data_IF_101548634058
#
_entry.id   IF_101548634058
#
_cell.length_a   1.000
_cell.length_b   1.000
_cell.length_c   1.000
_cell.angle_alpha   90.00
_cell.angle_beta   90.00
_cell.angle_gamma   90.00
#
_symmetry.space_group_name_H-M   'P 1'
#
loop_
_entity.id
_entity.type
_entity.pdbx_description
1 polymer ?
#
# COMPACT_ATOMS: atom_id res chain seq x y z
N UNK A 1 4.58 -26.69 11.96
CA UNK A 1 3.43 -25.52 11.28
C UNK A 1 4.36 -24.73 10.42
N UNK A 2 3.60 -24.34 9.62
CA UNK A 2 4.17 -23.69 8.42
C UNK A 2 4.25 -22.30 9.25
N UNK A 3 5.27 -21.19 8.37
CA UNK A 3 5.47 -20.05 8.70
C UNK A 3 4.21 -19.15 9.09
N UNK A 4 3.37 -19.15 7.69
CA UNK A 4 2.32 -18.66 7.28
C UNK A 4 0.58 -18.97 8.58
N UNK A 5 1.22 -20.55 9.33
CA UNK A 5 -0.20 -21.11 10.53
C UNK A 5 0.16 -20.28 11.58
N UNK A 6 2.02 -19.91 11.94
CA UNK A 6 2.23 -19.29 13.03
C UNK A 6 1.96 -17.89 12.94
N UNK A 7 1.58 -16.87 11.71
CA UNK A 7 1.45 -15.83 11.42
C UNK A 7 -0.39 -15.70 11.93
N UNK A 8 -0.39 -16.33 11.19
CA UNK A 8 -2.41 -16.95 11.30
C UNK A 8 -2.62 -16.50 12.99
N UNK A 9 -1.93 -17.35 13.70
CA UNK A 9 -2.23 -18.05 15.30
C UNK A 9 -1.83 -16.88 15.92
N UNK A 10 -0.31 -16.19 15.67
CA UNK A 10 0.17 -14.57 16.26
C UNK A 10 -1.03 -13.32 16.16
N UNK A 11 -1.65 -13.29 14.77
CA UNK A 11 -2.69 -12.30 15.01
C UNK A 11 -3.73 -12.69 16.08
N UNK A 12 -4.42 -14.21 15.72
CA UNK A 12 -5.50 -14.07 16.51
C UNK A 12 -5.19 -13.97 17.96
N UNK A 13 -4.67 -14.42 18.39
CA UNK A 13 -3.90 -14.12 19.80
C UNK A 13 -3.56 -12.32 20.64
N UNK A 14 -3.05 -11.90 19.26
CA UNK A 14 -3.42 -10.24 19.14
C UNK A 14 -4.65 -9.84 19.09
N UNK A 15 -5.64 -10.21 18.47
CA UNK A 15 -6.81 -9.81 18.40
C UNK A 15 -7.61 -9.84 20.11
N UNK A 16 -7.32 -11.30 20.42
CA UNK A 16 -7.67 -11.86 21.79
C UNK A 16 -7.31 -10.54 23.10
N UNK A 17 -6.28 -10.07 23.16
CA UNK A 17 -5.61 -9.07 23.93
C UNK A 17 -6.48 -7.64 23.88
N UNK A 18 -6.33 -7.40 22.77
CA UNK A 18 -7.13 -6.14 22.14
C UNK A 18 -8.06 -5.79 22.74
N UNK A 19 -8.71 -6.22 23.21
CA UNK A 19 -10.26 -6.00 23.83
C UNK A 19 -10.31 -5.20 25.37
N UNK A 20 -9.08 -5.98 25.62
CA UNK A 20 -8.55 -5.77 27.50
C UNK A 20 -7.96 -4.29 27.12
N UNK A 21 -6.99 -3.56 26.10
CA UNK A 21 -6.24 -2.36 25.75
C UNK A 21 -6.65 -1.36 25.13
N UNK A 22 -7.85 -1.83 24.55
CA UNK A 22 -8.34 -1.06 23.91
C UNK A 22 -9.90 -0.65 23.89
N UNK A 23 -10.79 -1.65 24.85
CA UNK A 23 -11.86 -1.28 25.65
C UNK A 23 -12.79 -2.68 24.76
N UNK A 24 -14.03 -3.11 25.39
CA UNK A 24 -14.69 -4.45 25.06
C UNK A 24 -15.19 -4.10 23.33
N UNK A 25 -15.66 -2.96 23.28
CA UNK A 25 -16.15 -2.15 22.16
C UNK A 25 -15.21 -2.40 20.92
N UNK A 26 -14.13 -2.71 20.87
CA UNK A 26 -12.81 -2.66 20.09
C UNK A 26 -13.22 -4.04 19.09
N UNK A 27 -12.97 -4.13 17.71
CA UNK A 27 -13.26 -4.78 17.16
C UNK A 27 -12.33 -4.64 15.59
N UNK A 28 -11.28 -6.28 15.44
CA UNK A 28 -10.60 -6.13 14.42
C UNK A 28 -10.82 -5.80 12.99
N UNK A 29 -10.29 -5.18 12.52
CA UNK A 29 -10.85 -5.46 10.74
C UNK A 29 -10.85 -6.73 9.95
N UNK A 30 -11.89 -6.56 9.20
CA UNK A 30 -11.80 -7.77 8.43
C UNK A 30 -10.51 -8.90 8.45
N UNK A 31 -10.07 -9.51 8.04
CA UNK A 31 -8.76 -10.05 7.64
C UNK A 31 -8.86 -11.27 6.64
N UNK A 32 -7.88 -10.98 5.59
CA UNK A 32 -7.50 -11.75 4.30
C UNK A 32 -6.91 -12.19 4.44
N UNK A 33 -6.32 -13.30 3.85
CA UNK A 33 -5.13 -14.07 3.56
C UNK A 33 -4.42 -13.61 1.73
N UNK A 34 -3.54 -13.39 1.88
CA UNK A 34 -3.22 -13.02 0.50
C UNK A 34 -1.92 -13.39 0.21
N UNK A 35 -1.34 -13.36 -1.16
CA UNK A 35 0.01 -13.37 -1.39
C UNK A 35 0.22 -12.07 -1.94
N UNK A 36 1.45 -11.37 -1.48
CA UNK A 36 2.13 -10.24 -1.73
C UNK A 36 2.93 -10.23 -2.63
N UNK A 37 3.46 -10.06 -4.20
CA UNK A 37 4.48 -9.92 -4.69
C UNK A 37 4.86 -8.37 -4.69
N UNK A 38 6.14 -8.10 -5.00
CA UNK A 38 6.88 -6.98 -4.79
C UNK A 38 7.70 -6.86 -6.11
N UNK A 39 7.90 -5.55 -7.18
CA UNK A 39 8.99 -5.14 -7.39
C UNK A 39 9.62 -4.19 -7.30
N UNK A 40 11.26 -4.65 -7.14
CA UNK A 40 11.81 -3.13 -6.62
C UNK A 40 12.40 -2.51 -8.25
N UNK A 41 12.57 -1.36 -8.09
CA UNK A 41 13.79 -0.49 -9.28
C UNK A 41 14.14 0.91 -8.96
N UNK A 42 15.01 0.87 -9.02
CA UNK A 42 15.91 2.36 -9.00
C UNK A 42 15.89 2.56 -10.36
N UNK A 43 15.24 3.87 -10.48
CA UNK A 43 15.59 4.33 -11.82
C UNK A 43 16.19 5.96 -11.91
N UNK A 44 16.46 6.49 -12.97
CA UNK A 44 16.86 7.70 -13.55
C UNK A 44 15.51 8.33 -13.82
N UNK A 45 15.99 10.05 -13.87
CA UNK A 45 14.51 10.55 -14.47
C UNK A 45 13.60 10.19 -15.79
N UNK A 46 14.72 9.80 -16.36
CA UNK A 46 13.80 9.55 -17.91
C UNK A 46 13.37 8.26 -17.60
N UNK A 47 14.24 7.49 -17.15
CA UNK A 47 13.36 5.83 -16.73
C UNK A 47 12.11 5.70 -15.80
N UNK A 48 11.82 6.70 -14.15
CA UNK A 48 11.01 6.95 -13.88
C UNK A 48 9.66 7.77 -15.05
N UNK A 49 9.80 8.54 -16.16
CA UNK A 49 8.78 9.35 -16.37
C UNK A 49 8.47 8.01 -17.58
N UNK A 50 9.25 7.37 -18.10
CA UNK A 50 8.79 6.29 -18.98
C UNK A 50 7.96 5.33 -18.19
N UNK A 51 8.29 4.51 -17.22
CA UNK A 51 7.55 3.43 -16.03
C UNK A 51 6.14 4.43 -15.56
N UNK A 52 6.41 5.58 -15.10
CA UNK A 52 4.59 6.31 -15.28
C UNK A 52 3.96 6.51 -16.06
N UNK A 53 4.71 6.83 -17.51
CA UNK A 53 3.42 6.83 -18.40
C UNK A 53 3.27 5.61 -19.36
N UNK A 54 3.65 4.41 -18.49
CA UNK A 54 3.10 2.97 -19.15
C UNK A 54 2.00 2.53 -17.97
N UNK A 55 2.15 3.24 -16.98
CA UNK A 55 0.85 3.36 -15.99
C UNK A 55 -0.61 3.18 -16.56
N UNK A 56 -0.55 3.92 -18.05
CA UNK A 56 -1.77 4.35 -18.32
C UNK A 56 -2.47 5.41 -17.16
N UNK A 57 -3.95 5.13 -17.17
CA UNK A 57 -4.88 5.97 -16.25
C UNK A 57 -4.40 5.32 -14.87
N UNK A 58 -4.40 6.11 -13.31
CA UNK A 58 -4.52 5.86 -12.03
C UNK A 58 -5.12 6.56 -11.74
N UNK A 59 -5.24 6.26 -10.04
CA UNK A 59 -5.90 6.40 -9.42
C UNK A 59 -4.83 7.23 -8.00
N UNK A 60 -4.95 8.36 -7.71
CA UNK A 60 -3.72 8.34 -6.04
C UNK A 60 -3.38 10.16 -5.86
N UNK A 61 -1.83 9.88 -5.68
CA UNK A 61 -1.45 11.11 -5.23
C UNK A 61 0.09 11.54 -5.74
N UNK A 62 0.53 12.67 -6.39
CA UNK A 62 1.87 12.70 -6.63
C UNK A 62 2.29 14.27 -6.16
N UNK A 63 3.39 13.97 -4.97
CA UNK A 63 4.00 15.23 -4.71
C UNK A 63 5.22 15.69 -5.62
N UNK A 64 4.85 16.87 -6.18
CA UNK A 64 5.72 17.24 -6.88
C UNK A 64 6.93 18.45 -6.13
N UNK A 65 7.84 18.91 -6.89
CA UNK A 65 8.80 19.94 -5.95
C UNK A 65 7.32 21.08 -6.09
N UNK A 66 7.03 21.53 -6.17
CA UNK A 66 6.51 22.72 -6.51
C UNK A 66 4.37 22.88 -5.95
N UNK A 67 4.23 21.63 -6.12
CA UNK A 67 3.22 21.08 -5.64
C UNK A 67 2.29 19.79 -5.24
N UNK A 68 1.49 19.42 -4.74
CA UNK A 68 0.71 17.94 -4.67
C UNK A 68 -0.56 18.06 -5.38
N UNK A 69 -0.27 16.75 -6.14
CA UNK A 69 -1.62 16.59 -7.27
C UNK A 69 -2.18 15.85 -6.71
N UNK A 70 -3.20 15.52 -7.15
CA UNK A 70 -4.70 14.02 -6.75
C UNK A 70 -4.90 13.58 -8.21
N UNK A 71 -4.56 12.31 -8.50
CA UNK A 71 -5.26 11.78 -9.94
C UNK A 71 -6.15 11.04 -9.66
N UNK A 72 -7.76 11.28 -10.23
CA UNK A 72 -8.59 10.49 -10.32
C UNK A 72 -8.69 9.95 -11.65
N UNK A 73 -8.59 8.20 -12.05
CA UNK A 73 -8.58 8.19 -13.43
C UNK A 73 -7.75 9.28 -14.03
N UNK A 74 -6.60 9.01 -14.22
CA UNK A 74 -5.90 10.04 -15.12
C UNK A 74 -4.80 9.71 -14.80
N UNK A 75 -3.70 9.93 -16.19
CA UNK A 75 -1.94 9.56 -16.78
C UNK A 75 -1.42 10.19 -15.95
N UNK A 76 -0.71 9.92 -14.78
CA UNK A 76 0.09 10.09 -14.44
C UNK A 76 1.30 10.86 -15.08
N UNK A 77 1.42 12.02 -15.38
CA UNK A 77 1.95 12.36 -15.90
C UNK A 77 2.43 13.76 -15.44
N UNK A 78 4.10 13.64 -14.60
CA UNK A 78 4.65 15.03 -14.03
C UNK A 78 4.99 15.89 -15.41
N UNK A 79 4.45 16.66 -15.39
CA UNK A 79 4.95 17.76 -16.60
C UNK A 79 6.25 18.84 -16.04
N UNK A 80 7.10 18.31 -16.48
CA UNK A 80 8.34 19.14 -16.44
C UNK A 80 8.98 18.64 -14.68
N UNK A 81 8.20 18.78 -14.08
CA UNK A 81 7.91 18.78 -12.74
C UNK A 81 9.17 17.65 -11.71
N UNK A 82 9.78 17.72 -11.32
CA UNK A 82 10.82 17.15 -10.32
C UNK A 82 9.47 15.85 -9.07
N UNK A 83 9.89 15.08 -9.52
CA UNK A 83 8.50 14.00 -8.51
C UNK A 83 8.88 13.65 -7.02
N UNK A 84 8.89 13.99 -5.90
CA UNK A 84 9.27 13.71 -5.00
C UNK A 84 9.03 12.62 -4.35
N UNK A 85 7.45 12.45 -4.53
CA UNK A 85 6.88 10.96 -3.93
C UNK A 85 5.66 11.02 -4.84
N UNK A 86 5.16 9.31 -4.81
CA UNK A 86 3.97 9.42 -5.32
C UNK A 86 3.03 7.73 -4.62
N UNK A 87 2.10 7.73 -4.34
CA UNK A 87 0.97 6.86 -4.30
C UNK A 87 0.08 6.73 -5.16
N UNK A 88 0.02 5.50 -6.07
CA UNK A 88 -0.81 5.60 -7.11
C UNK A 88 -1.50 4.06 -7.37
N UNK A 89 -2.49 3.65 -7.72
CA UNK A 89 -3.27 2.76 -8.20
C UNK A 89 -3.62 2.47 -9.14
N UNK A 90 -3.34 1.02 -9.88
CA UNK A 90 -3.83 0.82 -11.60
C UNK A 90 -4.07 -0.96 -11.09
N UNK A 91 -5.51 -0.57 -11.62
CA UNK A 91 -6.26 -2.10 -11.66
C UNK A 91 -5.54 -3.30 -11.05
N UNK A 92 -5.15 -3.14 -9.24
CA UNK A 92 -4.69 -4.11 -8.82
C UNK A 92 -3.53 -3.70 -8.37
N UNK A 93 -2.64 -3.11 -8.83
CA UNK A 93 -1.45 -2.56 -8.57
C UNK A 93 -1.02 -1.36 -7.43
N UNK A 94 -0.38 -1.54 -6.81
CA UNK A 94 0.03 0.04 -6.32
C UNK A 94 1.47 0.35 -6.24
N UNK A 95 1.93 1.65 -6.88
CA UNK A 95 2.97 2.11 -7.39
C UNK A 95 3.15 2.82 -6.08
N UNK A 96 4.72 2.66 -5.33
CA UNK A 96 5.54 3.63 -4.65
C UNK A 96 6.61 4.31 -5.38
N UNK A 97 6.28 5.90 -4.98
CA UNK A 97 7.45 5.91 -6.41
C UNK A 97 8.35 7.09 -4.73
N UNK A 98 9.46 7.20 -4.60
CA UNK A 98 10.23 7.80 -3.56
C UNK A 98 11.61 8.24 -4.19
N UNK A 99 11.59 9.80 -4.12
CA UNK A 99 12.85 10.43 -4.12
C UNK A 99 14.14 9.67 -3.39
N UNK A 100 15.33 9.56 -4.48
CA UNK A 100 16.73 9.00 -3.61
C UNK A 100 17.41 10.03 -4.29
N UNK A 101 18.66 10.05 -3.07
CA UNK A 101 19.96 10.95 -3.29
C UNK A 101 20.17 10.69 -5.15
N UNK A 102 20.99 11.57 -5.43
CA UNK A 102 21.49 11.60 -6.81
C UNK A 102 21.19 11.77 -7.86
N UNK A 103 19.31 12.36 -7.73
CA UNK A 103 18.25 12.26 -9.18
C UNK A 103 17.82 11.04 -9.77
N UNK A 104 17.99 9.87 -8.34
CA UNK A 104 17.55 8.87 -8.90
C UNK A 104 15.63 8.61 -7.95
N UNK A 105 15.34 7.46 -8.11
CA UNK A 105 13.67 7.41 -7.40
C UNK A 105 13.99 5.65 -7.43
N UNK A 106 13.41 5.53 -6.16
CA UNK A 106 12.83 4.04 -5.92
C UNK A 106 10.95 3.88 -5.80
N UNK A 107 11.13 3.04 -7.12
CA UNK A 107 9.50 2.65 -7.30
C UNK A 107 9.49 1.26 -6.67
N UNK A 108 8.62 0.93 -6.40
CA UNK A 108 8.10 -0.35 -5.95
C UNK A 108 6.63 -0.85 -6.61
N UNK A 109 6.58 -0.99 -7.25
CA UNK A 109 5.34 -1.73 -7.20
C UNK A 109 4.75 -2.98 -6.77
N UNK A 110 3.61 -2.95 -5.71
CA UNK A 110 2.96 -4.22 -4.74
C UNK A 110 1.87 -4.81 -5.41
N UNK A 111 1.39 -6.35 -5.76
CA UNK A 111 0.47 -6.65 -6.06
C UNK A 111 -0.12 -7.41 -4.82
N UNK A 112 -1.46 -7.04 -4.57
CA UNK A 112 -2.02 -8.18 -3.32
C UNK A 112 -3.36 -8.81 -3.82
N UNK A 113 -2.72 -10.12 -3.97
CA UNK A 113 -3.32 -11.69 -4.61
C UNK A 113 -4.20 -12.50 -3.53
N UNK A 114 -5.11 -12.19 -3.80
CA UNK A 114 -6.51 -12.66 -2.19
C UNK A 114 -5.87 -14.26 -2.24
N UNK A 115 -5.54 -15.29 -1.27
CA UNK A 115 -5.47 -16.15 -1.36
C UNK A 115 -6.24 -17.24 -0.67
N UNK A 116 -6.72 -18.33 -1.31
CA UNK A 116 -7.88 -18.64 -0.42
C UNK A 116 -7.34 -20.01 0.13
N UNK A 117 -6.42 -20.22 0.56
CA UNK A 117 -5.64 -21.56 1.06
C UNK A 117 -4.51 -20.91 2.19
N UNK A 118 -3.77 -21.67 2.25
CA UNK A 118 -2.60 -21.73 3.28
C UNK A 118 -0.86 -21.55 2.61
N UNK A 119 -1.18 -20.43 1.63
CA UNK A 119 -0.26 -20.67 0.86
C UNK A 119 0.22 -19.23 0.80
N UNK A 120 -0.42 -18.02 1.57
CA UNK A 120 -0.48 -16.50 2.08
C UNK A 120 0.63 -16.28 2.69
N UNK A 121 1.40 -15.02 2.05
CA UNK A 121 2.53 -14.53 2.84
C UNK A 121 2.36 -13.59 3.55
N UNK A 122 1.19 -12.90 3.72
CA UNK A 122 0.67 -12.17 5.19
C UNK A 122 -0.65 -12.16 4.61
N UNK A 123 -1.31 -11.81 5.88
CA UNK A 123 -2.39 -11.06 6.38
C UNK A 123 -2.49 -9.49 5.93
N UNK A 124 -3.79 -9.52 5.56
CA UNK A 124 -4.31 -8.21 4.77
C UNK A 124 -5.45 -8.01 5.76
N UNK A 125 -5.69 -6.16 6.15
CA UNK A 125 -6.68 -5.63 7.00
C UNK A 125 -7.12 -4.83 6.06
N UNK A 126 -8.01 -3.76 5.69
CA UNK A 126 -8.61 -2.92 4.97
C UNK A 126 -8.69 -1.76 6.22
N UNK A 127 -8.26 -0.78 5.64
CA UNK A 127 -7.96 0.44 6.44
C UNK A 127 -8.47 1.90 5.59
N UNK A 128 -9.45 2.69 6.17
CA UNK A 128 -9.72 4.00 5.34
C UNK A 128 -9.31 5.42 6.20
N UNK A 129 -9.40 6.10 6.06
CA UNK A 129 -9.01 7.39 6.17
C UNK A 129 -9.62 8.08 5.36
N UNK A 130 -10.45 9.58 5.99
CA UNK A 130 -10.71 10.58 5.29
C UNK A 130 -10.11 11.16 4.50
N UNK A 131 -10.46 11.83 2.86
CA UNK A 131 -9.76 12.19 2.42
C UNK A 131 -9.64 13.58 2.80
N UNK A 132 -8.57 13.89 2.70
CA UNK A 132 -8.35 15.49 3.22
C UNK A 132 -8.86 16.76 2.07
N UNK A 133 -8.91 15.95 0.43
CA UNK A 133 -9.54 17.02 -0.24
C UNK A 133 -11.46 16.60 -0.44
N UNK A 134 -12.45 17.36 0.20
CA UNK A 134 -13.39 16.85 0.11
C UNK A 134 -14.39 16.47 -1.02
N UNK A 135 -13.44 15.98 -2.47
CA UNK A 135 -14.56 15.34 -3.68
C UNK A 135 -13.83 14.00 -3.75
N UNK A 136 -12.97 13.33 -2.53
CA UNK A 136 -12.32 12.23 -3.03
C UNK A 136 -12.74 11.00 -1.64
N UNK A 137 -13.94 11.53 -1.26
CA UNK A 137 -14.63 10.64 -0.28
C UNK A 137 -13.08 10.10 0.40
N UNK A 138 -12.64 9.10 0.89
CA UNK A 138 -11.92 8.38 1.27
C UNK A 138 -10.51 7.71 0.89
N UNK A 139 -9.89 7.84 1.09
CA UNK A 139 -8.05 6.85 0.56
C UNK A 139 -8.72 5.59 1.84
N UNK A 140 -8.05 4.40 0.73
CA UNK A 140 -8.24 3.22 1.12
C UNK A 140 -6.95 2.40 0.82
N UNK A 141 -6.81 1.44 1.81
CA UNK A 141 -5.12 0.63 2.21
C UNK A 141 -5.98 -0.66 2.82
N UNK A 142 -4.39 -1.34 2.07
CA UNK A 142 -4.01 -2.66 2.47
C UNK A 142 -3.10 -2.70 3.61
N UNK A 143 -3.62 -2.54 4.84
CA UNK A 143 -1.93 -2.91 6.09
C UNK A 143 -1.96 -4.34 5.80
N UNK A 144 -0.83 -4.91 5.48
CA UNK A 144 -0.60 -5.84 5.83
C UNK A 144 0.34 -6.29 6.67
N UNK A 145 0.18 -7.24 7.61
CA UNK A 145 0.86 -8.41 8.90
C UNK A 145 1.33 -9.33 7.97
N UNK A 146 2.90 -9.36 9.02
CA UNK A 146 3.83 -10.58 8.73
C UNK A 146 4.42 -10.40 10.23
N UNK A 147 5.32 -11.53 10.18
CA UNK A 147 6.35 -12.08 11.38
C UNK A 147 7.88 -11.71 10.79
N UNK A 148 8.33 -11.02 11.83
CA UNK A 148 9.59 -10.55 11.79
C UNK A 148 10.96 -11.74 11.94
N UNK A 149 11.65 -11.32 11.91
CA UNK A 149 12.84 -12.27 11.79
C UNK A 149 12.95 -12.87 13.20
N UNK A 150 12.51 -11.99 14.32
CA UNK A 150 12.18 -12.71 15.70
C UNK A 150 10.99 -13.47 16.06
N UNK A 151 10.03 -13.70 14.87
CA UNK A 151 9.25 -14.30 15.06
C UNK A 151 7.59 -13.10 15.98
N UNK A 152 8.18 -11.96 15.35
CA UNK A 152 7.04 -10.85 16.22
C UNK A 152 6.52 -10.83 15.14
N UNK A 153 4.74 -10.85 15.51
CA UNK A 153 3.44 -9.81 14.66
C UNK A 153 4.50 -8.73 14.31
N UNK A 154 3.92 -8.47 13.52
CA UNK A 154 4.19 -6.56 12.67
C UNK A 154 3.34 -6.17 11.53
N UNK A 155 3.20 -4.64 11.27
CA UNK A 155 2.62 -4.30 10.64
C UNK A 155 3.83 -4.12 9.35
N UNK A 156 3.64 -5.30 8.38
CA UNK A 156 5.20 -4.50 7.43
C UNK A 156 5.15 -3.78 6.67
N UNK A 157 3.33 -2.87 5.94
CA UNK A 157 3.44 -2.29 5.17
C UNK A 157 1.87 -2.06 5.09
N UNK A 158 1.92 -0.67 4.25
CA UNK A 158 0.54 -0.48 4.24
C UNK A 158 0.39 0.23 2.97
N UNK A 159 -0.35 -0.66 1.64
CA UNK A 159 -0.74 -0.46 0.65
C UNK A 159 -1.99 0.15 -0.14
N UNK A 160 -1.95 1.56 -0.31
CA UNK A 160 -2.74 2.19 -1.19
C UNK A 160 -3.32 1.47 -2.31
N UNK A 161 -5.01 1.20 -2.23
CA UNK A 161 -5.29 0.60 -3.20
C UNK A 161 -6.72 1.52 -3.43
N UNK A 162 -7.26 2.64 -3.89
CA UNK A 162 -7.41 3.28 -4.09
C UNK A 162 -8.02 4.48 -3.51
N UNK A 163 -9.33 4.94 -3.95
CA UNK A 163 -10.25 5.87 -3.46
C UNK A 163 -11.43 5.09 -3.33
N UNK A 164 -12.54 5.72 -2.16
CA UNK A 164 -14.18 5.15 -2.18
C UNK A 164 -14.58 6.87 -1.78
N UNK A 165 -15.78 6.35 -1.78
CA UNK A 165 -17.03 7.40 -1.74
C UNK A 165 -17.24 8.77 -1.97
N UNK A 166 -16.35 9.24 -3.07
CA UNK A 166 -16.59 10.18 -4.49
C UNK A 166 -18.16 10.40 -4.77
#
# INVERSE_FOLDING_TARGET
MSNYQQLISDYDAYTQVCPALFGEQWRPASLQSVVVERTRQELDRTGLQQALGQLGDVEGWMLLSDQRIVLQQQAASPEDSLVLSAELYQEGRSVRVRQLHGNRWLLVTTCIVPDSGQSGTHLATQITHLANEPGLGRLEYQQLWSRNEQGRLYIEDAVFTGFTGA
#
